data_IF_843583570893
#
_entry.id   IF_843583570893
#
_cell.length_a   1.000
_cell.length_b   1.000
_cell.length_c   1.000
_cell.angle_alpha   90.00
_cell.angle_beta   90.00
_cell.angle_gamma   90.00
#
_symmetry.space_group_name_H-M   'P 1'
#
loop_
_entity.id
_entity.type
_entity.pdbx_description
1 polymer ?
#
# COMPACT_ATOMS: atom_id res chain seq x y z
N UNK A 1 -7.71 -2.28 -39.81
CA UNK A 1 -7.32 -1.93 -38.51
C UNK A 1 -8.65 -1.23 -37.49
N UNK A 2 -9.61 -0.67 -37.83
CA UNK A 2 -10.87 -0.43 -37.53
C UNK A 2 -11.41 -1.44 -36.51
N UNK A 3 -11.63 -2.47 -37.43
CA UNK A 3 -12.20 -3.86 -36.90
C UNK A 3 -11.50 -4.05 -35.85
N UNK A 4 -10.30 -4.60 -35.89
CA UNK A 4 -9.15 -4.88 -35.00
C UNK A 4 -9.54 -4.09 -33.32
N UNK A 5 -9.44 -2.79 -33.41
CA UNK A 5 -9.46 -1.62 -32.12
C UNK A 5 -10.84 -1.88 -31.99
N UNK A 6 -11.72 -2.31 -32.61
CA UNK A 6 -13.32 -2.49 -31.85
C UNK A 6 -13.57 -3.33 -31.08
N UNK A 7 -12.91 -4.49 -31.92
CA UNK A 7 -12.87 -6.10 -31.18
C UNK A 7 -12.63 -5.83 -29.57
N UNK A 8 -10.93 -5.19 -29.64
CA UNK A 8 -10.64 -4.71 -28.06
C UNK A 8 -11.53 -4.03 -27.18
N UNK A 9 -11.99 -2.62 -28.03
CA UNK A 9 -12.61 -1.94 -27.17
C UNK A 9 -13.84 -2.77 -26.47
N UNK A 10 -14.66 -3.61 -26.72
CA UNK A 10 -15.54 -4.47 -26.40
C UNK A 10 -14.79 -5.53 -25.56
N UNK A 11 -13.68 -6.20 -25.76
CA UNK A 11 -13.25 -7.23 -24.65
C UNK A 11 -12.50 -6.35 -23.89
N UNK A 12 -12.41 -5.12 -23.63
CA UNK A 12 -11.88 -4.19 -22.73
C UNK A 12 -13.42 -3.82 -21.98
N UNK A 13 -14.45 -3.70 -22.41
CA UNK A 13 -15.79 -3.27 -22.01
C UNK A 13 -16.50 -4.79 -21.41
N UNK A 14 -16.19 -5.46 -21.59
CA UNK A 14 -16.80 -6.96 -21.34
C UNK A 14 -15.91 -7.60 -19.78
N UNK A 15 -14.69 -7.45 -19.76
CA UNK A 15 -13.80 -7.56 -18.91
C UNK A 15 -13.74 -6.22 -17.76
N UNK A 16 -14.37 -5.51 -17.63
CA UNK A 16 -14.95 -4.07 -16.61
C UNK A 16 -16.54 -5.29 -15.93
N UNK A 17 -17.23 -5.05 -17.30
CA UNK A 17 -18.61 -5.48 -16.99
C UNK A 17 -18.83 -6.73 -16.36
N UNK A 18 -17.45 -7.77 -16.24
CA UNK A 18 -17.44 -9.26 -15.37
C UNK A 18 -16.89 -8.61 -14.11
N UNK A 19 -16.84 -7.64 -14.03
CA UNK A 19 -16.49 -7.47 -12.51
C UNK A 19 -16.97 -6.50 -11.41
N UNK A 20 -18.18 -6.27 -12.49
CA UNK A 20 -19.30 -5.56 -11.86
C UNK A 20 -19.18 -3.98 -12.18
N UNK A 21 -18.37 -3.35 -13.50
CA UNK A 21 -18.26 -2.08 -13.07
C UNK A 21 -18.72 -1.93 -14.97
N UNK A 22 -19.92 -1.23 -15.21
CA UNK A 22 -20.80 -1.16 -16.30
C UNK A 22 -20.12 0.18 -17.12
N UNK A 23 -20.16 0.08 -18.70
CA UNK A 23 -19.84 1.71 -18.98
C UNK A 23 -21.14 1.86 -20.03
N UNK A 24 -21.11 3.44 -19.58
CA UNK A 24 -22.49 4.32 -19.73
C UNK A 24 -21.76 4.98 -21.37
N UNK A 25 -21.93 4.66 -22.40
CA UNK A 25 -21.94 4.94 -23.41
C UNK A 25 -22.74 6.45 -23.91
N UNK A 26 -23.86 6.89 -23.04
CA UNK A 26 -24.08 8.18 -23.55
C UNK A 26 -23.24 9.35 -22.64
N UNK A 27 -22.70 8.60 -21.58
CA UNK A 27 -21.79 9.89 -20.47
C UNK A 27 -20.15 9.60 -20.66
N UNK A 28 -20.23 8.19 -22.03
CA UNK A 28 -18.34 8.17 -22.31
C UNK A 28 -17.70 7.55 -20.60
N UNK A 29 -18.09 7.43 -19.67
CA UNK A 29 -17.71 7.15 -18.20
C UNK A 29 -18.13 5.62 -17.69
N UNK A 30 -17.49 5.24 -16.85
CA UNK A 30 -17.75 3.94 -16.20
C UNK A 30 -18.87 4.39 -14.98
N UNK A 31 -19.91 3.18 -14.92
CA UNK A 31 -20.16 2.99 -13.21
C UNK A 31 -19.87 2.26 -12.50
N UNK A 32 -20.45 2.40 -11.03
CA UNK A 32 -20.38 1.46 -10.11
C UNK A 32 -21.31 1.62 -9.28
N UNK A 33 -22.27 1.09 -9.08
CA UNK A 33 -23.69 1.40 -8.22
C UNK A 33 -23.25 1.60 -6.73
N UNK A 34 -22.78 1.59 -5.84
CA UNK A 34 -22.25 1.90 -4.52
C UNK A 34 -20.89 1.36 -4.13
N UNK A 35 -20.35 1.85 -2.75
CA UNK A 35 -19.46 1.63 -1.78
C UNK A 35 -19.16 0.13 -1.70
N UNK A 36 -20.42 -0.79 -1.36
CA UNK A 36 -19.88 -2.18 -1.05
C UNK A 36 -19.78 -2.90 -2.73
N UNK A 37 -19.90 -2.00 -3.71
CA UNK A 37 -19.56 -3.03 -4.99
C UNK A 37 -17.40 -2.36 -4.85
N UNK A 38 -17.47 -1.79 -4.68
CA UNK A 38 -16.04 -1.54 -4.60
C UNK A 38 -14.94 -2.29 -4.21
N UNK A 39 -15.62 -2.84 -2.83
CA UNK A 39 -14.54 -3.97 -1.98
C UNK A 39 -15.07 -5.26 -2.72
N UNK A 40 -16.67 -5.66 -3.13
CA UNK A 40 -16.63 -6.75 -3.96
C UNK A 40 -15.63 -6.72 -5.45
N UNK A 41 -15.54 -5.80 -6.21
CA UNK A 41 -14.26 -5.41 -7.42
C UNK A 41 -13.17 -5.24 -6.87
N UNK A 42 -12.72 -5.08 -5.99
CA UNK A 42 -11.35 -5.25 -5.25
C UNK A 42 -11.06 -6.21 -5.12
N UNK A 43 -11.59 -6.99 -4.07
CA UNK A 43 -11.85 -8.89 -3.67
C UNK A 43 -11.39 -9.57 -4.66
N UNK A 44 -12.22 -9.80 -6.05
CA UNK A 44 -12.82 -10.12 -7.37
C UNK A 44 -11.32 -9.76 -7.86
N UNK A 45 -10.49 -8.84 -8.20
CA UNK A 45 -9.59 -8.43 -8.40
C UNK A 45 -8.19 -9.04 -8.24
N UNK A 46 -8.25 -9.14 -6.25
CA UNK A 46 -7.39 -9.32 -5.98
C UNK A 46 -7.16 -10.96 -5.89
N UNK A 47 -8.10 -11.87 -6.13
CA UNK A 47 -7.88 -13.25 -6.12
C UNK A 47 -7.18 -13.44 -7.50
N UNK A 48 -7.55 -12.83 -8.66
CA UNK A 48 -6.66 -12.85 -10.21
C UNK A 48 -5.22 -13.06 -9.55
N UNK A 49 -5.03 -11.60 -8.60
CA UNK A 49 -3.57 -11.10 -8.80
C UNK A 49 -2.80 -11.49 -7.47
N UNK A 50 -3.13 -11.61 -6.33
CA UNK A 50 -2.71 -12.00 -5.29
C UNK A 50 -2.75 -13.44 -4.81
N UNK A 51 -3.21 -14.81 -5.23
CA UNK A 51 -3.26 -15.89 -5.19
C UNK A 51 -2.62 -16.76 -5.83
N UNK A 52 -1.67 -16.31 -6.18
CA UNK A 52 -0.17 -16.51 -6.86
C UNK A 52 0.50 -17.09 -5.95
N UNK A 53 0.87 -17.03 -4.62
CA UNK A 53 1.70 -17.07 -3.62
C UNK A 53 1.07 -18.48 -2.79
N UNK A 54 -0.39 -18.81 -2.90
CA UNK A 54 -1.08 -19.93 -2.33
C UNK A 54 -0.06 -21.39 -2.57
N UNK A 55 0.51 -21.43 -3.94
CA UNK A 55 1.23 -22.42 -4.57
C UNK A 55 2.03 -22.65 -2.86
N UNK A 56 2.85 -21.76 -1.96
CA UNK A 56 3.73 -21.73 -1.46
C UNK A 56 3.26 -21.98 0.10
N UNK A 57 2.21 -22.38 0.13
CA UNK A 57 1.65 -22.84 1.58
C UNK A 57 2.47 -23.91 2.41
N UNK A 58 2.79 -24.99 1.97
CA UNK A 58 3.86 -26.00 2.60
C UNK A 58 4.57 -25.61 2.90
N UNK A 59 5.80 -24.58 2.02
CA UNK A 59 6.92 -24.51 2.44
C UNK A 59 6.63 -22.93 3.40
N UNK A 60 5.77 -22.51 4.04
CA UNK A 60 5.63 -21.19 4.89
C UNK A 60 4.85 -21.87 5.96
N UNK A 61 4.08 -22.91 5.88
CA UNK A 61 3.19 -22.93 6.85
C UNK A 61 3.66 -23.08 8.45
N UNK A 62 5.19 -23.18 8.72
CA UNK A 62 5.59 -23.28 9.97
C UNK A 62 5.76 -21.92 10.53
N UNK A 63 5.67 -20.70 9.58
CA UNK A 63 5.44 -19.08 9.96
C UNK A 63 4.41 -19.05 10.34
N UNK A 64 3.21 -19.70 10.20
CA UNK A 64 1.45 -19.17 10.28
C UNK A 64 1.51 -19.85 11.57
N UNK A 65 0.31 -18.87 12.21
CA UNK A 65 -0.04 -19.48 13.82
C UNK A 65 -1.33 -20.00 13.45
N UNK A 66 -1.34 -20.90 14.52
CA UNK A 66 -2.85 -21.46 15.13
C UNK A 66 -3.40 -20.17 16.02
N UNK A 67 -4.85 -20.32 16.55
CA UNK A 67 -5.16 -19.96 17.90
C UNK A 67 -4.90 -20.53 19.04
N UNK A 68 -4.12 -21.39 19.32
CA UNK A 68 -3.44 -22.22 20.18
C UNK A 68 -1.81 -21.62 20.49
N UNK A 69 -1.28 -21.41 19.32
CA UNK A 69 -0.12 -20.64 19.86
C UNK A 69 0.16 -19.38 20.22
N UNK A 70 -0.87 -18.96 20.64
CA UNK A 70 -1.03 -17.16 20.87
C UNK A 70 -1.78 -17.09 22.63
N UNK A 71 -0.94 -16.46 23.26
CA UNK A 71 -1.31 -15.78 24.16
C UNK A 71 -1.48 -14.24 23.87
N UNK A 72 -2.74 -13.43 23.66
CA UNK A 72 -3.11 -12.68 23.55
C UNK A 72 -2.06 -11.78 24.26
N UNK A 73 -1.95 -11.88 25.68
CA UNK A 73 -1.49 -11.02 26.67
C UNK A 73 0.23 -11.08 26.50
N UNK A 74 0.81 -11.91 26.19
CA UNK A 74 2.35 -11.96 25.54
C UNK A 74 2.80 -11.66 23.91
N UNK A 75 1.69 -11.22 23.59
CA UNK A 75 2.25 -10.71 21.90
C UNK A 75 3.17 -9.68 21.98
N UNK A 76 4.71 -9.65 21.35
CA UNK A 76 5.40 -9.11 21.26
C UNK A 76 6.07 -9.09 20.15
N UNK A 77 5.99 -7.84 19.08
CA UNK A 77 6.13 -8.14 18.02
C UNK A 77 7.94 -8.19 17.66
N UNK A 78 8.62 -8.26 16.92
CA UNK A 78 10.27 -8.11 16.51
C UNK A 78 9.72 -7.95 14.65
N UNK A 79 11.06 -7.20 14.37
CA UNK A 79 10.79 -6.84 12.46
C UNK A 79 12.04 -8.05 11.97
N UNK A 80 11.74 -8.05 11.04
CA UNK A 80 12.80 -9.09 9.96
C UNK A 80 12.80 -8.19 8.78
N UNK A 81 13.36 -7.85 8.05
CA UNK A 81 13.63 -7.21 7.15
C UNK A 81 13.72 -8.05 6.08
N UNK A 82 12.79 -8.65 4.88
CA UNK A 82 12.68 -9.11 3.96
C UNK A 82 13.71 -8.84 2.53
N UNK A 83 14.66 -10.21 2.72
CA UNK A 83 15.79 -10.65 1.57
C UNK A 83 15.49 -10.90 0.37
N UNK A 84 16.35 -10.76 -0.88
CA UNK A 84 16.24 -11.19 -1.92
C UNK A 84 16.54 -12.55 -2.01
N UNK A 85 15.72 -13.76 -0.89
CA UNK A 85 16.25 -14.98 -0.61
C UNK A 85 15.00 -16.11 -0.93
N UNK A 86 14.72 -17.21 -1.63
CA UNK A 86 13.49 -17.89 -1.90
C UNK A 86 12.56 -17.91 -0.91
N UNK A 87 13.07 -18.71 0.81
CA UNK A 87 11.66 -18.38 1.65
C UNK A 87 11.53 -17.28 1.94
N UNK A 88 12.22 -15.81 1.93
CA UNK A 88 11.79 -14.34 2.04
C UNK A 88 10.30 -14.48 1.09
N UNK A 89 10.96 -14.47 -0.12
CA UNK A 89 9.91 -14.05 -1.02
C UNK A 89 8.85 -15.54 -1.40
N UNK A 90 9.17 -16.35 -1.02
CA UNK A 90 7.78 -17.58 -0.59
C UNK A 90 6.64 -16.68 0.35
N UNK A 91 7.65 -16.21 1.60
CA UNK A 91 6.61 -16.65 2.31
C UNK A 91 6.01 -14.57 2.50
N UNK A 92 6.53 -14.09 1.82
CA UNK A 92 6.22 -12.38 1.01
C UNK A 92 4.72 -12.85 -0.04
N UNK A 93 5.17 -13.69 -0.31
CA UNK A 93 4.39 -13.94 -1.79
C UNK A 93 2.94 -14.83 -1.04
N UNK A 94 3.23 -16.15 -0.31
CA UNK A 94 1.79 -16.16 0.38
C UNK A 94 1.14 -15.62 1.76
N UNK A 95 1.73 -14.40 2.38
CA UNK A 95 1.42 -13.42 3.19
C UNK A 95 0.57 -12.51 2.59
N UNK A 96 1.08 -11.84 0.95
CA UNK A 96 0.00 -10.83 0.17
C UNK A 96 -1.40 -11.43 0.05
N UNK A 97 -1.34 -12.82 -0.35
CA UNK A 97 -2.81 -13.78 -0.44
C UNK A 97 -4.04 -12.87 0.30
N UNK A 98 -3.79 -12.52 2.06
CA UNK A 98 -4.55 -12.16 2.80
C UNK A 98 -4.96 -10.61 2.19
N UNK A 99 -4.59 -10.02 1.95
CA UNK A 99 -5.11 -8.57 0.87
C UNK A 99 -6.43 -8.84 0.13
N UNK A 100 -7.31 -8.15 0.01
CA UNK A 100 -8.74 -7.88 -0.45
C UNK A 100 -8.42 -6.71 -1.63
N UNK A 101 -7.25 -6.52 -1.62
CA UNK A 101 -6.91 -5.57 -2.97
C UNK A 101 -5.39 -5.98 -3.44
N UNK A 102 -5.81 -5.86 -4.84
CA UNK A 102 -4.32 -5.96 -5.67
C UNK A 102 -2.88 -5.26 -4.92
N UNK A 103 -2.40 -6.36 -4.98
CA UNK A 103 -0.94 -5.50 -4.33
C UNK A 103 0.17 -5.74 -5.51
N UNK A 104 0.46 -3.90 -5.78
CA UNK A 104 1.25 -3.79 -6.92
C UNK A 104 2.80 -3.69 -6.57
N UNK A 105 3.63 -4.21 -7.42
CA UNK A 105 4.91 -4.32 -7.28
C UNK A 105 5.50 -2.79 -6.96
N UNK A 106 4.96 -1.80 -7.23
CA UNK A 106 5.80 -0.18 -6.95
C UNK A 106 6.51 -0.39 -7.73
N UNK A 107 7.20 1.03 -7.15
CA UNK A 107 8.61 1.49 -7.76
C UNK A 107 9.93 2.50 -6.94
N UNK A 108 10.89 2.05 -7.39
CA UNK A 108 11.63 3.17 -6.40
C UNK A 108 12.33 2.50 -5.36
N UNK A 109 12.25 3.09 -4.17
CA UNK A 109 13.38 2.36 -2.73
C UNK A 109 12.54 1.78 -2.43
N UNK A 110 12.29 1.09 -1.96
CA UNK A 110 11.70 -0.24 -1.30
C UNK A 110 12.38 -1.41 -0.10
N UNK A 111 11.57 -1.22 1.23
CA UNK A 111 11.94 -1.90 2.22
C UNK A 111 10.70 -2.55 2.58
N UNK A 112 10.57 -3.94 3.22
CA UNK A 112 9.63 -4.83 3.46
C UNK A 112 9.93 -5.13 4.68
N UNK A 113 9.08 -5.67 5.53
CA UNK A 113 9.45 -6.61 7.16
C UNK A 113 8.38 -7.58 7.16
N UNK A 114 8.86 -8.46 7.74
CA UNK A 114 7.43 -9.31 8.71
C UNK A 114 8.10 -8.86 9.63
N UNK A 115 6.77 -9.13 10.16
CA UNK A 115 6.60 -8.79 11.82
C UNK A 115 6.40 -9.94 12.56
N UNK A 116 7.13 -10.23 13.03
CA UNK A 116 6.84 -11.77 13.46
C UNK A 116 6.61 -11.72 15.11
N UNK A 117 6.24 -12.82 15.81
CA UNK A 117 5.97 -12.84 17.44
C UNK A 117 7.00 -13.39 18.00
N UNK A 118 7.21 -13.20 19.19
CA UNK A 118 8.68 -13.14 19.60
C UNK A 118 8.55 -14.43 20.49
N UNK A 119 7.06 -14.72 21.37
CA UNK A 119 6.56 -15.93 21.74
C UNK A 119 6.57 -17.38 21.28
N UNK A 120 6.08 -17.14 19.77
CA UNK A 120 6.43 -18.15 18.89
C UNK A 120 6.97 -18.24 17.43
N UNK A 121 7.72 -17.10 17.33
CA UNK A 121 8.21 -16.98 15.84
C UNK A 121 7.04 -16.96 14.73
N UNK A 122 5.82 -16.97 15.25
CA UNK A 122 4.85 -16.97 14.05
C UNK A 122 4.49 -15.52 13.62
N UNK A 123 4.32 -15.05 12.45
CA UNK A 123 4.01 -14.21 11.46
C UNK A 123 2.80 -13.25 12.05
N UNK A 124 2.69 -12.19 12.31
CA UNK A 124 1.65 -11.15 13.04
C UNK A 124 1.12 -10.29 11.65
N UNK A 125 2.23 -10.33 10.71
CA UNK A 125 1.71 -9.52 9.48
C UNK A 125 2.51 -8.68 8.57
N UNK A 126 2.63 -8.41 7.73
CA UNK A 126 3.66 -7.54 6.68
C UNK A 126 3.72 -6.11 6.12
N UNK A 127 4.44 -5.46 6.37
CA UNK A 127 5.25 -3.94 5.71
C UNK A 127 5.86 -3.82 4.54
N UNK A 128 5.35 -3.05 3.95
CA UNK A 128 6.17 -2.92 2.90
C UNK A 128 6.14 -1.12 2.72
N UNK A 129 7.11 -0.38 2.41
CA UNK A 129 7.36 0.92 2.23
C UNK A 129 7.71 0.94 0.92
N UNK A 130 7.64 1.38 0.19
CA UNK A 130 7.98 2.57 -1.06
C UNK A 130 8.43 3.72 -1.44
N UNK A 131 8.86 4.36 -2.64
CA UNK A 131 9.06 5.96 -3.19
C UNK A 131 7.18 6.15 -2.46
N UNK A 132 6.82 7.19 -2.52
CA UNK A 132 5.48 8.11 -2.52
C UNK A 132 5.57 8.09 -3.89
N UNK A 133 4.40 8.38 -4.48
CA UNK A 133 3.67 8.74 -5.44
C UNK A 133 4.22 10.25 -5.90
N UNK A 134 4.45 10.89 -6.80
CA UNK A 134 5.24 11.65 -6.99
C UNK A 134 3.79 13.01 -6.70
N UNK A 135 2.58 12.91 -7.26
CA UNK A 135 1.76 14.07 -7.40
C UNK A 135 0.64 13.66 -6.76
N UNK A 136 1.14 13.34 -5.56
CA UNK A 136 -0.35 13.21 -4.67
C UNK A 136 -1.10 14.35 -3.94
N UNK A 137 -2.11 14.95 -4.37
CA UNK A 137 -2.64 16.47 -3.86
C UNK A 137 -2.45 16.24 -2.39
N UNK A 138 -3.50 15.02 -1.98
CA UNK A 138 -3.97 15.96 -0.21
C UNK A 138 -2.62 15.25 0.44
N UNK A 139 -1.45 14.82 0.23
CA UNK A 139 0.01 14.95 0.71
C UNK A 139 0.62 16.51 0.44
N UNK A 140 0.43 16.86 -0.99
CA UNK A 140 1.45 17.49 -1.06
C UNK A 140 0.47 18.81 -0.79
N UNK A 141 -0.79 19.09 -0.82
CA UNK A 141 -1.30 20.62 -0.32
C UNK A 141 -2.12 20.56 1.17
N UNK A 142 -2.83 19.02 1.15
CA UNK A 142 -3.54 19.19 2.51
C UNK A 142 -2.69 18.86 3.97
N UNK A 143 -1.71 17.70 3.66
CA UNK A 143 -0.79 17.59 4.95
C UNK A 143 0.44 18.22 5.03
N UNK A 144 1.07 18.74 3.37
CA UNK A 144 2.62 19.41 3.79
C UNK A 144 2.42 20.39 3.53
N UNK A 145 2.23 21.20 2.55
CA UNK A 145 2.04 22.37 1.91
C UNK A 145 3.32 22.74 1.16
N UNK A 146 3.79 21.93 0.69
CA UNK A 146 5.16 21.96 0.13
C UNK A 146 4.80 22.60 -1.44
N UNK A 147 5.91 23.40 -1.97
CA UNK A 147 6.22 24.11 -3.50
C UNK A 147 6.36 22.75 -4.55
N UNK A 148 6.17 22.90 -5.35
CA UNK A 148 6.82 21.38 -6.68
C UNK A 148 8.87 21.48 -6.21
N UNK A 149 9.71 22.45 -6.16
CA UNK A 149 10.54 22.46 -5.64
C UNK A 149 10.88 22.23 -4.57
N UNK A 150 10.68 22.61 -3.51
CA UNK A 150 10.60 21.68 -2.11
C UNK A 150 10.16 20.36 -2.13
N UNK A 151 9.47 19.85 -2.65
CA UNK A 151 8.90 18.60 -3.19
C UNK A 151 9.77 17.59 -3.96
N UNK A 152 10.08 18.48 -5.02
CA UNK A 152 11.26 17.84 -5.54
C UNK A 152 12.83 17.29 -4.58
N UNK A 153 13.34 18.23 -4.11
CA UNK A 153 14.35 18.12 -2.74
C UNK A 153 14.03 17.56 -1.76
N UNK A 154 12.63 17.10 -0.87
CA UNK A 154 12.33 16.74 0.17
C UNK A 154 11.39 15.26 0.12
N UNK A 155 11.07 15.44 -0.81
CA UNK A 155 10.17 13.92 -1.19
C UNK A 155 11.08 12.02 -1.10
N UNK A 156 11.91 12.78 -1.17
CA UNK A 156 13.18 11.62 -0.97
C UNK A 156 13.39 11.56 0.58
N UNK A 157 12.21 12.15 1.74
CA UNK A 157 12.82 11.95 2.96
C UNK A 157 11.43 11.18 3.56
N UNK A 158 10.19 10.89 2.50
CA UNK A 158 9.14 10.13 2.88
C UNK A 158 9.20 8.50 2.07
N UNK A 159 8.32 8.41 2.66
CA UNK A 159 7.97 6.69 2.10
C UNK A 159 6.34 6.32 1.94
N UNK A 160 5.96 5.99 1.17
CA UNK A 160 4.74 4.85 1.72
C UNK A 160 4.54 4.00 2.16
N UNK A 161 3.66 3.43 3.29
CA UNK A 161 3.30 2.27 3.22
C UNK A 161 1.96 1.59 2.17
N UNK A 162 2.87 1.00 1.31
CA UNK A 162 1.43 0.52 0.29
C UNK A 162 0.97 -0.51 0.41
N UNK A 163 1.60 -1.63 1.48
CA UNK A 163 0.98 -2.98 2.05
C UNK A 163 1.65 -2.85 3.98
N UNK A 164 0.05 -2.84 4.44
CA UNK A 164 0.28 -2.86 5.80
C UNK A 164 -1.01 -3.65 6.59
N UNK A 165 -0.83 -4.71 7.55
CA UNK A 165 -1.76 -5.49 7.56
C UNK A 165 -1.17 -6.64 8.65
N UNK A 166 -1.86 -7.30 9.64
CA UNK A 166 -1.72 -8.52 10.13
C UNK A 166 -2.72 -9.62 9.24
N UNK A 167 -2.11 -10.53 9.19
CA UNK A 167 -2.88 -11.81 8.61
C UNK A 167 -3.20 -12.98 9.60
N UNK A 168 -3.98 -13.79 9.35
CA UNK A 168 -4.67 -14.23 10.46
C UNK A 168 -3.87 -15.55 11.21
N UNK A 169 -4.31 -15.64 12.38
CA UNK A 169 -5.00 -15.16 13.58
C UNK A 169 -5.02 -14.04 13.81
N UNK A 170 -3.95 -13.32 14.23
CA UNK A 170 -3.54 -11.68 14.66
C UNK A 170 -4.56 -10.88 13.86
N UNK A 171 -5.30 -10.86 12.55
CA UNK A 171 -5.91 -9.73 12.00
C UNK A 171 -6.97 -10.33 13.05
N UNK A 172 -7.79 -10.96 14.18
CA UNK A 172 -8.84 -10.99 14.41
C UNK A 172 -8.35 -10.40 15.89
N UNK A 173 -6.78 -9.71 16.21
CA UNK A 173 -6.73 -9.63 17.84
C UNK A 173 -6.07 -8.21 17.21
N UNK A 174 -6.38 -7.43 16.36
CA UNK A 174 -6.33 -6.41 16.14
C UNK A 174 -4.90 -5.55 15.58
N UNK A 175 -4.20 -6.55 15.39
CA UNK A 175 -2.85 -6.86 15.05
C UNK A 175 -2.49 -6.00 14.11
N UNK A 176 -3.33 -5.80 12.95
CA UNK A 176 -3.16 -4.57 11.91
C UNK A 176 -2.84 -3.23 12.65
N UNK A 177 -3.18 -3.00 13.85
CA UNK A 177 -2.54 -1.47 14.62
C UNK A 177 -1.38 -2.13 15.09
N UNK A 178 -1.07 -2.91 15.67
CA UNK A 178 0.56 -3.31 16.19
C UNK A 178 0.93 -3.15 14.91
N UNK A 179 1.05 -3.60 13.90
CA UNK A 179 1.79 -3.39 12.76
C UNK A 179 2.06 -2.30 12.18
N UNK A 180 1.44 -1.64 12.04
CA UNK A 180 0.82 0.31 11.94
C UNK A 180 1.93 0.68 12.49
N UNK A 181 2.04 0.32 14.21
CA UNK A 181 3.16 0.99 14.99
C UNK A 181 4.50 0.54 15.26
N UNK A 182 4.34 -0.86 14.49
CA UNK A 182 5.92 -0.82 14.28
C UNK A 182 7.31 -0.10 13.16
N UNK A 183 6.22 0.62 12.33
CA UNK A 183 6.66 1.46 11.07
C UNK A 183 7.10 2.53 12.44
N UNK A 184 7.18 3.06 13.27
CA UNK A 184 7.91 3.88 14.58
C UNK A 184 8.91 3.17 15.34
N UNK A 185 9.16 1.47 15.06
CA UNK A 185 10.45 1.56 15.49
C UNK A 185 11.61 2.20 15.08
N UNK A 186 12.51 2.27 16.36
CA UNK A 186 13.94 2.70 15.94
C UNK A 186 14.53 1.99 14.63
N UNK A 187 14.57 0.87 15.06
CA UNK A 187 14.98 -0.46 13.86
C UNK A 187 14.76 0.23 12.56
N UNK A 188 13.63 0.87 12.40
CA UNK A 188 12.76 0.83 10.49
C UNK A 188 13.65 2.36 9.99
N UNK A 189 13.86 3.08 10.93
CA UNK A 189 14.75 4.25 10.32
C UNK A 189 16.30 3.89 10.53
N UNK A 190 16.74 3.04 11.34
CA UNK A 190 18.41 2.62 11.10
C UNK A 190 18.34 1.81 10.11
N UNK A 191 17.55 1.18 9.69
CA UNK A 191 17.49 -0.45 8.43
C UNK A 191 17.03 0.69 7.04
N UNK A 192 16.55 1.87 6.97
CA UNK A 192 16.10 2.77 6.24
C UNK A 192 17.81 3.74 5.70
N UNK A 193 18.15 4.07 7.10
CA UNK A 193 19.30 4.53 6.77
C UNK A 193 20.28 3.95 6.39
N UNK A 194 20.93 2.58 6.90
CA UNK A 194 21.88 1.96 6.39
C UNK A 194 21.18 1.50 5.32
N UNK A 195 20.35 1.12 4.30
CA UNK A 195 20.36 0.99 3.14
C UNK A 195 20.31 2.01 2.00
N UNK A 196 20.58 2.58 2.21
CA UNK A 196 20.19 4.05 1.22
C UNK A 196 21.63 5.20 1.66
N UNK A 197 22.31 4.78 2.60
CA UNK A 197 23.29 6.17 2.90
C UNK A 197 24.20 6.59 2.05
N UNK A 198 24.95 5.23 1.42
CA UNK A 198 25.46 5.21 -0.09
C UNK A 198 24.95 4.70 -1.41
N UNK A 199 23.24 5.65 -1.64
CA UNK A 199 23.03 5.41 -2.56
C UNK A 199 23.28 6.52 -3.65
N UNK A 200 23.25 6.83 -4.47
CA UNK A 200 23.29 8.44 -5.22
C UNK A 200 21.39 8.34 -5.73
N UNK A 201 20.64 9.60 -5.84
CA UNK A 201 19.65 9.24 -6.48
C UNK A 201 19.85 9.03 -7.99
N UNK A 202 19.09 8.33 -8.47
CA UNK A 202 19.45 6.79 -10.23
C UNK A 202 18.63 8.84 -10.84
N UNK A 203 18.09 9.94 -10.54
CA UNK A 203 17.67 10.74 -11.13
C UNK A 203 18.66 12.03 -11.11
N UNK A 204 19.19 12.24 -9.86
CA UNK A 204 19.72 13.38 -10.31
C UNK A 204 21.44 13.15 -9.87
N UNK A 205 21.87 12.01 -9.42
CA UNK A 205 23.15 11.67 -8.97
C UNK A 205 23.31 12.26 -7.37
N UNK A 206 23.03 12.96 -6.78
CA UNK A 206 22.73 13.43 -5.64
C UNK A 206 22.90 12.14 -4.64
N UNK A 207 23.73 12.15 -3.97
CA UNK A 207 23.58 11.06 -2.63
C UNK A 207 22.77 11.95 -1.50
N UNK A 208 21.92 12.29 -1.31
CA UNK A 208 21.27 12.55 -0.25
C UNK A 208 20.92 11.95 0.83
N UNK A 209 20.76 12.64 1.75
CA UNK A 209 20.66 12.05 3.02
C UNK A 209 19.38 11.43 3.28
N UNK A 210 19.30 10.16 4.35
CA UNK A 210 17.86 9.51 4.09
C UNK A 210 17.68 9.19 5.28
N UNK A 211 17.33 10.79 5.64
CA UNK A 211 16.56 10.45 6.89
C UNK A 211 14.86 10.41 6.53
N UNK A 212 14.48 9.44 7.00
CA UNK A 212 13.14 8.80 6.95
C UNK A 212 12.10 9.27 7.81
N UNK A 213 11.64 10.63 7.11
CA UNK A 213 11.30 11.76 8.42
C UNK A 213 9.65 11.42 8.60
N UNK A 214 8.76 10.97 7.09
CA UNK A 214 7.92 10.92 6.93
C UNK A 214 6.98 9.65 6.02
N UNK A 215 6.07 9.05 6.80
CA UNK A 215 5.50 7.41 6.27
C UNK A 215 3.96 8.29 6.26
N UNK A 216 3.30 8.28 4.52
CA UNK A 216 2.10 7.94 4.68
C UNK A 216 1.43 6.78 4.20
N UNK A 217 0.26 6.40 4.52
CA UNK A 217 -0.45 5.62 3.74
C UNK A 217 -2.41 6.13 3.59
N UNK A 218 -2.19 4.99 2.45
CA UNK A 218 -4.18 4.68 2.16
C UNK A 218 -4.61 3.72 2.72
N UNK A 219 -6.02 4.34 3.22
CA UNK A 219 -7.18 3.48 3.19
C UNK A 219 -7.78 3.15 1.98
N UNK A 220 -8.03 1.77 2.37
CA UNK A 220 -8.38 0.60 1.09
C UNK A 220 -9.44 1.19 0.98
N UNK A 221 -10.45 1.29 1.52
CA UNK A 221 -12.17 2.17 0.89
C UNK A 221 -12.31 3.01 2.24
N UNK A 222 -11.90 3.79 1.90
CA UNK A 222 -12.36 5.33 2.50
C UNK A 222 -11.40 5.23 3.95
N UNK A 223 -11.93 6.21 5.42
CA UNK A 223 -11.41 5.80 6.67
C UNK A 223 -11.17 4.09 6.83
N UNK A 224 -9.76 3.89 7.51
CA UNK A 224 -9.66 2.54 7.71
C UNK A 224 -9.64 2.58 9.52
N UNK A 225 -10.15 1.76 9.98
CA UNK A 225 -9.91 1.11 11.36
C UNK A 225 -8.84 1.46 12.07
N UNK A 226 -7.80 0.63 10.87
CA UNK A 226 -6.92 0.54 11.72
C UNK A 226 -6.21 1.61 12.26
N UNK A 227 -5.92 3.01 11.54
CA UNK A 227 -5.43 4.14 12.06
C UNK A 227 -6.04 4.95 12.56
N UNK A 228 -7.72 4.74 12.71
CA UNK A 228 -8.28 5.21 13.97
C UNK A 228 -7.90 5.08 15.42
N UNK A 229 -7.54 6.56 15.67
CA UNK A 229 -7.26 7.00 17.36
C UNK A 229 -5.45 6.21 17.69
N UNK A 230 -5.19 5.55 16.73
CA UNK A 230 -4.05 4.94 16.40
C UNK A 230 -2.86 6.29 17.00
N UNK A 231 -1.88 6.08 17.76
CA UNK A 231 -0.62 6.78 18.16
C UNK A 231 -0.04 7.42 17.01
N UNK A 232 0.48 8.51 17.02
CA UNK A 232 1.06 9.74 15.76
C UNK A 232 0.81 8.93 14.44
N UNK A 233 -0.74 8.46 14.01
CA UNK A 233 -1.42 8.05 12.63
C UNK A 233 -2.39 9.28 12.66
N UNK A 234 -2.37 10.21 12.03
CA UNK A 234 -3.55 11.28 11.67
C UNK A 234 -4.12 11.06 10.46
N UNK A 235 -5.70 11.07 10.83
CA UNK A 235 -5.89 11.24 9.27
C UNK A 235 -6.11 12.58 8.88
N UNK A 236 -5.88 12.74 7.35
CA UNK A 236 -5.79 14.49 6.90
C UNK A 236 -7.11 14.80 6.17
N UNK A 237 -7.15 13.73 4.87
CA UNK A 237 -8.49 13.99 3.81
C UNK A 237 -8.61 12.70 3.16
N UNK A 238 -9.39 12.34 2.31
CA UNK A 238 -9.60 11.79 1.35
C UNK A 238 -8.74 12.42 0.00
N UNK A 239 -8.68 10.92 -0.93
CA UNK A 239 -7.75 10.82 -2.30
C UNK A 239 -9.26 11.43 -3.57
N UNK A 240 -8.73 11.95 -4.53
CA UNK A 240 -9.52 12.47 -5.99
C UNK A 240 -9.74 11.29 -6.05
N UNK A 241 -9.96 10.04 -6.07
CA UNK A 241 -10.46 8.81 -6.52
C UNK A 241 -10.15 8.11 -7.60
N UNK A 242 -8.75 8.55 -8.19
CA UNK A 242 -8.40 8.53 -9.53
C UNK A 242 -7.51 6.94 -9.21
N UNK A 243 -7.87 5.61 -10.16
CA UNK A 243 -7.15 4.37 -10.15
C UNK A 243 -6.95 3.99 -11.54
N UNK A 244 -6.55 3.42 -11.63
CA UNK A 244 -6.14 2.36 -12.65
C UNK A 244 -6.02 0.45 -12.65
N UNK A 245 -5.96 0.39 -12.02
CA UNK A 245 -6.29 -0.98 -10.51
C UNK A 245 -7.36 -1.75 -11.72
N UNK A 246 -8.56 -1.37 -11.65
CA UNK A 246 -9.91 -2.05 -12.34
C UNK A 246 -9.42 -2.01 -14.04
N UNK A 247 -8.62 -1.14 -14.50
CA UNK A 247 -8.39 -1.52 -16.00
C UNK A 247 -6.96 -2.80 -16.23
N UNK A 248 -5.93 -2.12 -15.01
CA UNK A 248 -5.05 -3.22 -15.02
C UNK A 248 -4.50 -4.60 -14.60
N UNK A 249 -5.48 -4.75 -13.60
CA UNK A 249 -5.51 -5.94 -12.91
C UNK A 249 -6.93 -6.83 -13.25
N UNK A 250 -7.37 -6.24 -13.95
CA UNK A 250 -8.62 -7.52 -14.98
C UNK A 250 -8.32 -8.03 -16.09
N UNK A 251 -7.18 -7.62 -16.66
CA UNK A 251 -6.65 -8.64 -18.08
C UNK A 251 -6.80 -7.71 -19.19
N UNK A 252 -7.14 -6.45 -18.57
CA UNK A 252 -7.28 -5.56 -20.11
C UNK A 252 -6.02 -4.59 -20.09
N UNK A 253 -4.58 -4.75 -19.23
CA UNK A 253 -3.44 -4.29 -19.83
C UNK A 253 -3.33 -4.67 -21.15
N UNK A 254 -2.74 -6.11 -20.96
CA UNK A 254 -2.73 -6.49 -22.09
C UNK A 254 -3.43 -6.48 -23.66
N UNK A 255 -4.39 -6.35 -23.71
CA UNK A 255 -5.28 -5.28 -24.63
C UNK A 255 -4.65 -3.90 -25.32
N UNK A 256 -4.96 -3.31 -24.43
CA UNK A 256 -4.28 -1.71 -24.57
C UNK A 256 -3.00 -1.60 -24.95
N UNK A 257 -2.44 -2.66 -24.77
CA UNK A 257 -0.78 -2.49 -24.97
C UNK A 257 -0.49 -2.65 -26.60
N UNK A 258 -1.76 -3.75 -26.82
CA UNK A 258 -1.68 -4.33 -28.49
C UNK A 258 -1.76 -2.62 -29.40
N UNK A 259 -2.75 -1.73 -28.68
CA UNK A 259 -3.48 -0.80 -29.50
C UNK A 259 -2.14 0.48 -29.37
N UNK A 260 -1.44 0.80 -28.39
CA UNK A 260 -0.26 1.47 -28.02
C UNK A 260 0.49 1.68 -28.99
N UNK A 261 1.24 2.55 -29.50
CA UNK A 261 2.44 2.20 -30.56
C UNK A 261 3.56 2.34 -29.64
N UNK A 262 4.55 1.54 -30.59
CA UNK A 262 5.96 0.97 -29.42
C UNK A 262 7.09 2.20 -28.89
N UNK A 263 6.69 3.75 -29.87
CA UNK A 263 7.27 4.62 -29.53
C UNK A 263 7.06 5.22 -28.47
N UNK A 264 5.35 4.69 -27.49
CA UNK A 264 4.89 4.99 -26.33
C UNK A 264 5.84 4.28 -25.41
N UNK A 265 6.20 3.00 -25.55
CA UNK A 265 6.90 2.52 -24.50
C UNK A 265 7.77 2.68 -24.38
N UNK A 266 8.90 3.24 -25.42
CA UNK A 266 10.20 4.12 -25.40
C UNK A 266 10.03 5.26 -23.57
N UNK A 267 10.70 4.47 -23.33
CA UNK A 267 10.97 5.12 -22.08
C UNK A 267 11.76 6.33 -22.07
N UNK A 268 10.97 7.25 -21.71
CA UNK A 268 12.09 9.02 -20.65
C UNK A 268 12.67 7.96 -19.58
N UNK A 269 13.84 8.59 -19.39
CA UNK A 269 14.99 8.15 -18.08
C UNK A 269 13.90 8.33 -16.51
N UNK A 270 15.14 7.54 -16.20
CA UNK A 270 14.24 7.51 -14.62
C UNK A 270 13.77 8.67 -13.91
N UNK A 271 13.01 8.79 -13.40
CA UNK A 271 12.43 10.63 -13.41
C UNK A 271 11.49 11.47 -14.04
N UNK A 272 11.64 11.36 -15.61
CA UNK A 272 10.81 11.95 -16.24
C UNK A 272 9.33 11.29 -16.93
N UNK A 273 8.92 12.45 -16.37
CA UNK A 273 7.36 12.35 -17.08
C UNK A 273 6.04 11.43 -16.09
N UNK A 274 4.61 11.46 -16.13
CA UNK A 274 3.95 10.66 -15.63
C UNK A 274 3.74 8.77 -15.82
N UNK A 275 3.73 8.41 -14.28
CA UNK A 275 3.69 7.33 -14.75
C UNK A 275 3.08 6.35 -15.55
N UNK A 276 4.29 5.74 -16.22
CA UNK A 276 4.36 5.08 -17.52
C UNK A 276 3.15 4.46 -17.71
N UNK A 277 2.69 3.75 -16.65
CA UNK A 277 1.22 3.06 -16.75
C UNK A 277 0.35 3.57 -17.27
N UNK A 278 0.03 4.70 -16.24
CA UNK A 278 -0.98 5.88 -16.81
C UNK A 278 -1.09 6.22 -18.23
N UNK A 279 0.50 6.58 -18.57
CA UNK A 279 0.74 7.31 -19.82
C UNK A 279 -0.05 6.29 -20.89
N UNK A 280 0.22 5.13 -20.74
CA UNK A 280 0.19 3.98 -21.63
C UNK A 280 -1.52 3.78 -21.75
N UNK A 281 -2.00 3.81 -20.72
CA UNK A 281 -3.30 3.80 -20.78
C UNK A 281 -3.76 4.78 -21.13
N UNK A 282 -3.87 6.18 -20.89
CA UNK A 282 -3.94 7.70 -21.75
C UNK A 282 -4.17 6.86 -23.29
N UNK A 283 -3.21 6.57 -23.53
CA UNK A 283 -2.82 6.59 -25.25
C UNK A 283 -3.95 5.41 -25.44
N UNK A 284 -3.44 4.48 -24.86
CA UNK A 284 -4.54 3.41 -25.72
C UNK A 284 -5.84 3.71 -25.19
N UNK A 285 -6.23 4.43 -24.32
CA UNK A 285 -7.79 4.62 -24.08
C UNK A 285 -8.27 5.68 -25.47
N UNK A 286 -7.19 6.71 -25.67
CA UNK A 286 -7.32 7.69 -27.27
C UNK A 286 -7.77 7.20 -28.39
N UNK A 287 -6.46 5.60 -28.32
CA UNK A 287 -6.64 5.12 -29.74
C UNK A 287 -7.78 4.04 -29.83
N UNK A 288 -8.81 3.78 -28.97
CA UNK A 288 -9.39 3.00 -28.91
C UNK A 288 -11.08 4.21 -28.77
N UNK A 289 -10.74 5.36 -28.65
CA UNK A 289 -12.20 6.37 -29.08
C UNK A 289 -12.98 6.04 -27.20
N UNK A 290 -12.11 5.70 -26.11
CA UNK A 290 -12.66 5.36 -25.21
C UNK A 290 -11.70 6.88 -24.44
N UNK A 291 -12.75 7.14 -23.20
CA UNK A 291 -12.62 8.59 -22.45
C UNK A 291 -11.40 8.50 -21.32
N UNK A 292 -10.31 9.38 -21.16
CA UNK A 292 -9.51 9.22 -19.70
C UNK A 292 -10.42 9.12 -18.71
N UNK A 293 -11.48 9.70 -18.72
CA UNK A 293 -12.42 9.47 -17.10
C UNK A 293 -12.77 8.16 -17.10
N UNK A 294 -12.55 7.41 -17.18
CA UNK A 294 -12.33 5.80 -17.45
C UNK A 294 -11.10 5.46 -16.07
N UNK A 295 -10.24 6.08 -15.71
CA UNK A 295 -8.84 6.68 -14.68
C UNK A 295 -9.88 7.06 -13.18
N UNK A 296 -10.88 7.36 -13.74
CA UNK A 296 -11.59 8.08 -12.04
C UNK A 296 -12.51 7.17 -11.66
N UNK A 297 -12.28 6.17 -10.45
CA UNK A 297 -14.06 5.94 -10.56
C UNK A 297 -14.39 6.02 -9.38
N UNK A 298 -13.93 7.08 -8.94
CA UNK A 298 -14.51 7.90 -7.96
C UNK A 298 -14.15 6.91 -6.45
N UNK A 299 -13.00 6.25 -6.31
CA UNK A 299 -12.82 5.33 -5.45
C UNK A 299 -11.95 5.71 -4.49
N UNK A 300 -12.26 7.07 -3.59
CA UNK A 300 -11.88 7.64 -2.49
C UNK A 300 -11.31 6.75 -1.35
N UNK A 301 -9.83 7.26 -1.06
CA UNK A 301 -9.02 6.33 -0.16
C UNK A 301 -8.71 7.08 0.98
N UNK A 302 -9.09 7.17 2.23
CA UNK A 302 -8.24 7.73 3.06
C UNK A 302 -6.84 7.89 3.41
N UNK A 303 -6.70 9.41 3.37
CA UNK A 303 -5.12 9.68 3.56
C UNK A 303 -4.71 9.69 5.04
N UNK A 304 -3.37 9.29 5.54
CA UNK A 304 -2.98 8.96 6.69
C UNK A 304 -1.54 9.52 7.16
N UNK A 305 -1.07 9.97 7.64
CA UNK A 305 0.45 10.35 7.72
C UNK A 305 0.87 9.98 9.35
N UNK A 306 2.35 9.59 9.19
CA UNK A 306 3.28 8.84 10.47
C UNK A 306 4.20 10.05 10.28
N UNK A 307 4.76 11.13 10.88
CA UNK A 307 5.45 11.70 10.59
C UNK A 307 6.40 11.50 11.94
N UNK A 308 7.85 10.93 11.72
CA UNK A 308 9.08 10.19 12.99
C UNK A 308 9.73 11.31 12.95
N UNK A 309 9.93 12.69 12.51
CA UNK A 309 10.45 13.95 13.09
C UNK A 309 9.45 14.69 13.88
N UNK A 310 9.66 15.31 15.02
CA UNK A 310 9.02 16.31 15.41
C UNK A 310 8.81 17.44 15.07
N UNK A 311 10.07 18.01 14.31
CA UNK A 311 10.23 19.30 13.28
C UNK A 311 9.69 18.78 11.60
N UNK A 312 9.41 17.39 11.75
CA UNK A 312 9.05 17.26 10.35
C UNK A 312 8.62 18.16 9.19
N UNK A 313 7.44 19.12 9.59
CA UNK A 313 7.06 20.56 8.55
C UNK A 313 7.84 20.71 8.18
N UNK A 314 9.16 21.35 9.16
CA UNK A 314 10.34 22.68 8.98
C UNK A 314 11.17 21.76 8.31
N UNK A 315 11.50 20.47 8.54
CA UNK A 315 12.13 20.19 7.75
C UNK A 315 11.85 19.49 6.39
N UNK A 316 10.32 19.36 6.25
CA UNK A 316 10.24 19.35 4.73
C UNK A 316 9.95 20.02 3.65
N UNK A 317 9.54 21.60 4.42
CA UNK A 317 9.34 22.89 3.59
C UNK A 317 10.84 23.59 3.34
N UNK A 318 11.64 22.93 3.93
CA UNK A 318 13.40 23.33 3.74
C UNK A 318 13.40 24.90 4.90
N UNK A 319 12.69 24.44 5.78
CA UNK A 319 13.27 25.88 6.63
C UNK A 319 13.86 25.39 8.00
N UNK A 320 14.43 24.05 8.07
CA UNK A 320 15.66 23.63 8.03
C UNK A 320 16.38 22.44 7.95
N UNK A 321 17.54 22.24 7.96
CA UNK A 321 18.16 20.92 7.94
C UNK A 321 18.78 19.89 8.54
N UNK A 322 18.51 20.52 9.90
CA UNK A 322 18.24 19.86 11.33
C UNK A 322 16.89 18.69 11.32
N UNK A 323 17.33 17.56 11.69
CA UNK A 323 16.62 16.72 12.49
C UNK A 323 16.08 16.94 14.09
N UNK A 324 15.09 16.95 14.13
CA UNK A 324 15.04 16.91 15.41
C UNK A 324 13.96 15.38 15.71
N UNK A 325 14.18 14.26 16.13
CA UNK A 325 13.75 13.04 15.86
C UNK A 325 12.81 12.71 17.35
N UNK A 326 10.86 12.15 16.50
CA UNK A 326 10.77 11.50 17.95
C UNK A 326 11.48 10.62 18.52
N UNK A 327 11.16 10.05 20.02
CA UNK A 327 11.91 9.54 20.82
C UNK A 327 10.65 8.32 20.99
N UNK A 328 10.78 7.32 20.00
CA UNK A 328 9.96 6.30 20.22
C UNK A 328 10.78 4.91 20.31
N UNK A 329 10.22 3.94 21.55
CA UNK A 329 10.90 3.07 21.63
C UNK A 329 10.01 1.56 21.56
N UNK A 330 10.48 0.64 21.25
CA UNK A 330 9.17 -0.76 20.98
C UNK A 330 8.76 -1.07 22.02
N UNK A 331 8.88 -1.05 23.09
CA UNK A 331 8.58 -1.14 24.47
C UNK A 331 7.53 -0.29 24.67
N UNK A 332 7.72 1.22 24.73
CA UNK A 332 6.57 2.15 24.82
C UNK A 332 5.75 2.00 23.89
N UNK A 333 5.61 1.58 22.71
CA UNK A 333 4.64 1.22 21.45
C UNK A 333 4.13 -0.05 21.54
N UNK A 334 4.39 -1.19 22.12
CA UNK A 334 3.97 -2.32 22.09
C UNK A 334 3.35 -2.61 23.41
N UNK A 335 3.48 -1.88 24.38
CA UNK A 335 2.73 -1.35 25.67
C UNK A 335 1.62 -0.59 25.47
N UNK A 336 1.74 0.51 25.00
CA UNK A 336 0.79 1.45 24.44
C UNK A 336 -0.63 0.62 23.46
N UNK A 337 -0.33 -0.75 22.75
CA UNK A 337 -0.86 -1.12 21.88
C UNK A 337 -1.92 -2.33 23.30
N UNK A 338 -1.14 -2.96 23.83
CA UNK A 338 -2.09 -3.80 24.78
C UNK A 338 -2.60 -2.54 25.85
N UNK A 339 -2.18 -1.98 26.20
CA UNK A 339 -3.76 -0.70 27.02
C UNK A 339 -4.61 -0.52 26.73
N UNK A 340 -4.11 0.17 25.31
CA UNK A 340 -5.02 0.82 24.59
C UNK A 340 -6.45 -0.33 23.77
N UNK A 341 -5.68 -1.30 23.47
CA UNK A 341 -6.48 -2.32 22.44
C UNK A 341 -6.92 -3.22 22.86
N UNK A 342 -6.15 -4.17 23.47
CA UNK A 342 -5.78 -5.46 24.18
C UNK A 342 -6.33 -5.64 25.61
N UNK A 343 -5.89 -4.92 26.32
CA UNK A 343 -7.13 -4.65 28.04
C UNK A 343 -8.61 -4.86 27.87
N UNK A 344 -8.82 -3.78 27.28
CA UNK A 344 -10.05 -3.42 27.55
C UNK A 344 -11.17 -4.18 26.95
N UNK A 345 -10.28 -5.36 25.95
CA UNK A 345 -11.30 -6.22 25.12
C UNK A 345 -10.15 -7.49 25.36
N UNK A 346 -10.24 -7.55 26.22
CA UNK A 346 -9.24 -9.46 26.24
C UNK A 346 -10.38 -10.46 26.34
N UNK A 347 -11.42 -10.57 26.82
CA UNK A 347 -12.45 -11.45 26.75
C UNK A 347 -12.64 -11.54 25.59
N UNK A 348 -13.21 -10.47 24.93
CA UNK A 348 -13.60 -10.41 23.75
C UNK A 348 -13.06 -11.24 22.61
N UNK A 349 -11.67 -10.74 22.84
CA UNK A 349 -10.76 -11.07 21.59
C UNK A 349 -10.42 -12.35 21.96
N UNK A 350 -10.67 -13.06 23.08
CA UNK A 350 -10.07 -14.35 23.32
C UNK A 350 -11.43 -15.34 22.65
N UNK A 351 -12.48 -14.95 22.85
CA UNK A 351 -13.50 -16.03 22.04
C UNK A 351 -13.44 -15.72 20.62
N UNK A 352 -13.13 -14.38 19.83
CA UNK A 352 -12.96 -14.26 18.56
C UNK A 352 -11.84 -15.44 18.30
N UNK A 353 -10.30 -15.26 18.94
CA UNK A 353 -9.76 -16.23 18.60
C UNK A 353 -9.81 -17.69 18.37
N UNK A 354 -10.49 -18.06 19.51
CA UNK A 354 -11.49 -19.55 19.33
C UNK A 354 -12.25 -19.97 18.31
N UNK A 355 -13.07 -19.04 18.38
CA UNK A 355 -14.58 -18.72 17.49
C UNK A 355 -14.26 -17.92 16.53
N UNK A 356 -13.37 -17.60 15.45
CA UNK A 356 -13.57 -16.50 14.57
C UNK A 356 -14.97 -16.31 13.82
N UNK A 357 -15.49 -15.12 14.15
CA UNK A 357 -16.97 -14.80 13.29
C UNK A 357 -16.46 -15.34 11.89
N UNK A 358 -17.78 -14.94 11.41
CA UNK A 358 -18.07 -15.30 10.10
C UNK A 358 -17.38 -13.65 9.43
N UNK A 359 -16.17 -13.34 9.40
CA UNK A 359 -15.56 -12.11 8.96
C UNK A 359 -15.33 -12.46 7.10
N UNK A 360 -16.29 -11.62 6.57
CA UNK A 360 -16.31 -11.56 5.32
C UNK A 360 -15.04 -10.45 4.89
N UNK A 361 -13.39 -10.93 5.13
CA UNK A 361 -12.89 -10.30 5.12
C UNK A 361 -12.27 -9.17 3.73
#
# INVERSE_FOLDING_TARGET
>A
MDKQKEIIKQKIIENLEFYGITWDENQHKILVDNDDDFRKIQRKLAERTNLKGQKHKSEVEKYIAQPSDIDISKINPYLVMVESKEDHQQLWSYATTYWSIPVTVGYGRRIRYFVFDRQNDKLIGIVGLCDPVIGLGVRDSDSIGWTKDQKMQRLYNCMTAYILGAIPPYNQLLGAKLVALTLMFPKVREDFYQKYKNSPSIITGVNKKPYLIYIDTLGAFGKSAIYNRLLNWDFVNYTKGQSHLHITANGSWELIKQVVPEEVFETYRFGEGPNWKMRILKRGLRELGLSEDMLSIGWQRGYYRCPLAENWKEYLLGDTNRVVWRKFTQRDLVRYWHDRWITPRLDILKTHLQCPPDIIV
#
